data_IF_665741290679
#
_entry.id   IF_665741290679
#
_cell.length_a   1.000
_cell.length_b   1.000
_cell.length_c   1.000
_cell.angle_alpha   90.00
_cell.angle_beta   90.00
_cell.angle_gamma   90.00
#
_symmetry.space_group_name_H-M   'P 1'
#
loop_
_entity.id
_entity.type
_entity.pdbx_description
1 polymer ?
#
# COMPACT_ATOMS: atom_id res chain seq x y z
N UNK A 1 -24.70 -9.60 13.38
CA UNK A 1 -22.94 -8.83 13.62
C UNK A 1 -22.54 -8.30 12.91
N UNK A 2 -21.99 -6.77 12.85
CA UNK A 2 -21.56 -6.18 12.12
C UNK A 2 -20.10 -6.64 11.46
N UNK A 3 -20.14 -6.52 10.19
CA UNK A 3 -19.17 -7.23 9.47
C UNK A 3 -17.69 -6.50 9.97
N UNK A 4 -17.15 -6.88 10.55
CA UNK A 4 -15.61 -6.48 10.67
C UNK A 4 -15.04 -6.03 10.13
N UNK A 5 -14.65 -4.46 9.16
CA UNK A 5 -14.15 -4.05 8.06
C UNK A 5 -12.76 -4.75 7.84
N UNK A 6 -12.78 -4.96 6.76
CA UNK A 6 -11.44 -5.93 6.20
C UNK A 6 -10.33 -4.92 6.99
N UNK A 7 -9.04 -5.41 6.86
CA UNK A 7 -7.81 -4.86 8.02
C UNK A 7 -7.59 -4.34 6.75
N UNK A 8 -7.24 -4.61 5.50
CA UNK A 8 -6.93 -3.63 4.25
C UNK A 8 -8.14 -3.23 3.40
N UNK A 9 -8.15 -2.05 4.23
CA UNK A 9 -8.84 -1.37 3.31
C UNK A 9 -8.13 0.30 3.14
N UNK A 10 -8.90 1.19 2.86
CA UNK A 10 -8.36 2.83 2.14
C UNK A 10 -7.36 3.38 3.18
N UNK A 11 -7.85 3.51 4.37
CA UNK A 11 -7.33 4.14 5.66
C UNK A 11 -5.75 3.48 5.96
N UNK A 12 -6.16 1.94 5.81
CA UNK A 12 -4.71 1.70 5.99
C UNK A 12 -3.96 1.38 5.04
N UNK A 13 -3.93 1.74 3.51
CA UNK A 13 -3.42 1.53 2.58
C UNK A 13 -2.38 2.54 2.38
N UNK A 14 -3.42 3.93 2.62
CA UNK A 14 -2.95 5.31 2.00
C UNK A 14 -1.83 5.26 3.40
N UNK A 15 -2.08 5.01 5.04
CA UNK A 15 -1.13 5.44 5.80
C UNK A 15 0.29 4.55 5.64
N UNK A 16 0.32 3.74 5.14
CA UNK A 16 1.40 3.15 4.80
C UNK A 16 1.86 3.02 3.49
N UNK A 17 1.17 3.47 2.57
CA UNK A 17 1.77 4.37 1.38
C UNK A 17 2.69 5.72 1.64
N UNK A 18 2.00 6.67 2.21
CA UNK A 18 2.59 8.10 2.61
C UNK A 18 3.97 7.48 3.38
N UNK A 19 3.78 6.85 4.34
CA UNK A 19 4.89 6.35 5.45
C UNK A 19 6.31 6.13 4.80
N UNK A 20 5.77 4.65 3.49
CA UNK A 20 7.01 4.42 2.21
C UNK A 20 7.12 5.20 1.55
N UNK A 21 6.39 6.54 0.69
CA UNK A 21 6.90 7.72 -0.11
C UNK A 21 8.00 8.46 0.76
N UNK A 22 7.60 8.70 1.73
CA UNK A 22 8.07 9.94 2.80
C UNK A 22 9.57 9.35 2.88
N UNK A 23 9.56 8.04 3.52
CA UNK A 23 10.87 7.02 3.27
C UNK A 23 11.43 6.86 1.83
N UNK A 24 10.95 6.76 0.69
CA UNK A 24 11.64 6.81 -0.27
C UNK A 24 11.99 7.98 -1.13
N UNK A 25 11.12 9.23 -0.60
CA UNK A 25 11.52 10.35 -0.80
C UNK A 25 12.87 11.36 -0.11
N UNK A 26 12.79 10.58 1.06
CA UNK A 26 14.14 11.10 1.82
C UNK A 26 15.41 11.65 1.55
N UNK A 27 15.92 12.72 1.09
CA UNK A 27 17.20 12.81 1.38
C UNK A 27 18.11 12.55 2.38
N UNK A 28 17.77 12.03 3.43
CA UNK A 28 18.73 11.98 4.25
C UNK A 28 20.41 11.55 4.12
N UNK A 29 21.48 11.49 3.68
CA UNK A 29 22.63 11.37 3.39
C UNK A 29 22.81 10.17 4.64
N UNK A 30 22.53 9.86 5.38
CA UNK A 30 22.64 8.48 6.27
C UNK A 30 21.81 7.42 6.04
N UNK A 31 21.04 7.88 4.95
CA UNK A 31 20.06 6.86 4.32
C UNK A 31 20.90 5.32 2.80
N UNK A 32 21.05 4.62 3.19
CA UNK A 32 21.68 3.68 2.34
C UNK A 32 21.28 3.33 0.72
N UNK A 33 21.78 3.88 -0.27
CA UNK A 33 20.81 3.42 -2.20
C UNK A 33 20.32 2.55 -2.03
N UNK A 34 20.79 1.34 -1.51
CA UNK A 34 20.19 -0.07 -1.86
C UNK A 34 18.71 -0.60 -0.75
N UNK A 35 19.07 0.63 0.49
CA UNK A 35 17.70 0.57 1.59
C UNK A 35 16.62 0.99 0.51
N UNK A 36 17.13 2.55 0.15
CA UNK A 36 15.97 3.52 -0.53
C UNK A 36 15.09 2.17 -1.70
N UNK A 37 15.97 1.61 -2.81
CA UNK A 37 15.46 1.25 -3.33
C UNK A 37 14.59 -0.05 -3.10
N UNK A 38 14.75 -0.53 -2.23
CA UNK A 38 14.05 -1.84 -1.40
C UNK A 38 12.61 -1.49 -0.67
N UNK A 39 12.98 -0.13 -0.23
CA UNK A 39 11.80 0.97 0.25
C UNK A 39 10.80 1.18 -0.74
N UNK A 40 11.51 1.73 -2.29
CA UNK A 40 10.72 2.23 -3.53
C UNK A 40 10.10 0.86 -3.97
N UNK A 41 10.41 -0.23 -4.16
CA UNK A 41 9.92 -1.42 -4.48
C UNK A 41 8.70 -2.08 -3.63
N UNK A 42 8.71 -2.25 -1.98
CA UNK A 42 7.86 -2.10 -0.78
C UNK A 42 6.59 -1.19 -1.46
N UNK A 43 6.97 -0.24 -1.96
CA UNK A 43 5.98 0.83 -2.08
C UNK A 43 4.96 0.63 -3.39
N UNK A 44 5.79 0.33 -4.43
CA UNK A 44 5.20 -0.03 -5.47
C UNK A 44 4.05 -1.80 -5.20
N UNK A 45 4.92 -2.72 -4.66
CA UNK A 45 4.07 -3.67 -4.20
C UNK A 45 2.91 -3.66 -3.44
N UNK A 46 2.97 -2.39 -2.54
CA UNK A 46 1.55 -2.06 -1.88
C UNK A 46 0.61 -1.69 -2.45
N UNK A 47 1.07 -0.77 -3.42
CA UNK A 47 0.13 -0.42 -4.76
C UNK A 47 -0.51 -1.35 -5.41
N UNK A 48 0.21 -2.04 -6.22
CA UNK A 48 -0.57 -3.45 -6.56
C UNK A 48 -1.45 -4.58 -5.76
N UNK A 49 -1.15 -4.75 -4.20
CA UNK A 49 -1.75 -5.09 -3.41
C UNK A 49 -3.18 -4.42 -3.45
N UNK A 50 -3.08 -3.30 -3.61
CA UNK A 50 -4.73 -1.82 -3.38
C UNK A 50 -5.40 -2.25 -4.44
N UNK A 51 -4.65 -2.51 -5.57
CA UNK A 51 -5.48 -2.21 -7.42
C UNK A 51 -6.24 -3.52 -6.81
N UNK A 52 -5.06 -4.80 -6.45
CA UNK A 52 -6.03 -6.39 -7.09
C UNK A 52 -7.13 -6.57 -5.64
N UNK A 53 -6.71 -5.39 -4.23
CA UNK A 53 -7.89 -5.30 -3.33
C UNK A 53 -9.50 -5.06 -4.50
N UNK A 54 -9.35 -3.68 -4.74
CA UNK A 54 -10.48 -3.15 -5.63
C UNK A 54 -10.75 -3.38 -6.57
N UNK A 55 -9.64 -4.29 -7.68
CA UNK A 55 -10.47 -5.32 -8.61
C UNK A 55 -11.61 -6.62 -7.86
N UNK A 56 -11.10 -7.16 -7.01
CA UNK A 56 -11.72 -8.56 -6.16
C UNK A 56 -12.74 -7.96 -5.67
N UNK A 57 -13.33 -6.72 -5.08
CA UNK A 57 -13.85 -6.31 -4.95
C UNK A 57 -15.00 -6.00 -5.59
N UNK A 58 -14.98 -5.41 -6.36
CA UNK A 58 -15.66 -4.97 -8.01
C UNK A 58 -16.40 -5.95 -8.84
N UNK A 59 -15.27 -7.30 -9.02
CA UNK A 59 -16.01 -8.40 -9.31
C UNK A 59 -16.44 -9.20 -8.28
N UNK A 60 -16.92 -8.69 -7.10
CA UNK A 60 -18.19 -9.39 -5.90
C UNK A 60 -18.81 -8.58 -5.92
N UNK A 61 -18.97 -7.58 -6.23
CA UNK A 61 -20.02 -6.32 -6.25
C UNK A 61 -20.96 -6.58 -7.62
N UNK A 62 -20.25 -6.95 -8.70
CA UNK A 62 -21.13 -7.09 -10.14
C UNK A 62 -21.91 -8.87 -10.05
N UNK A 63 -20.88 -9.83 -8.84
CA UNK A 63 -21.80 -10.66 -8.52
C UNK A 63 -22.97 -10.70 -7.81
N UNK A 64 -23.20 -9.85 -7.54
CA UNK A 64 -24.48 -9.61 -6.10
C UNK A 64 -25.67 -9.12 -6.69
#
# INVERSE_FOLDING_TARGET
>A
MARRKHPFHWDTYSKLYDALQAIAESDDPRMYRDVQRAVDAARAQLAEAWNLQCQLERADGERG
#
